data_IF_724608257722
#
_entry.id   IF_724608257722
#
_cell.length_a   1.000
_cell.length_b   1.000
_cell.length_c   1.000
_cell.angle_alpha   90.00
_cell.angle_beta   90.00
_cell.angle_gamma   90.00
#
_symmetry.space_group_name_H-M   'P 1'
#
loop_
_entity.id
_entity.type
_entity.pdbx_description
1 polymer ?
#
# COMPACT_ATOMS: atom_id res chain seq x y z
N UNK A 1 -22.46 -14.79 11.77
CA UNK A 1 -21.22 -14.15 11.53
C UNK A 1 -22.30 -12.81 10.55
N UNK A 2 -22.91 -13.37 9.83
CA UNK A 2 -24.17 -13.06 8.61
C UNK A 2 -25.17 -12.08 9.62
N UNK A 3 -25.07 -12.20 10.84
CA UNK A 3 -26.49 -11.72 11.62
C UNK A 3 -26.03 -10.00 11.75
N UNK A 4 -24.84 -9.86 11.58
CA UNK A 4 -24.35 -8.28 12.21
C UNK A 4 -23.90 -7.28 10.67
N UNK A 5 -23.70 -8.32 9.39
CA UNK A 5 -24.03 -7.89 8.32
C UNK A 5 -25.15 -6.63 7.94
N UNK A 6 -26.53 -7.22 8.17
CA UNK A 6 -27.44 -6.50 8.62
C UNK A 6 -27.35 -5.12 9.29
N UNK A 7 -26.63 -5.41 10.20
CA UNK A 7 -25.67 -3.91 11.43
C UNK A 7 -25.28 -2.97 10.32
N UNK A 8 -24.14 -3.26 9.86
CA UNK A 8 -23.35 -2.87 9.24
C UNK A 8 -23.98 -1.84 7.67
N UNK A 9 -25.12 -2.66 7.06
CA UNK A 9 -25.77 -2.24 5.82
C UNK A 9 -26.85 -0.97 6.36
N UNK A 10 -27.37 -1.47 7.93
CA UNK A 10 -28.32 -0.27 8.33
C UNK A 10 -27.84 1.05 8.82
N UNK A 11 -26.24 0.78 8.96
CA UNK A 11 -26.05 2.02 9.88
C UNK A 11 -24.86 2.83 8.35
N UNK A 12 -25.52 2.52 7.15
CA UNK A 12 -24.50 3.39 5.70
C UNK A 12 -23.26 2.93 5.47
N UNK A 13 -22.63 1.76 6.43
CA UNK A 13 -21.04 2.12 6.27
C UNK A 13 -20.72 1.25 4.87
N UNK A 14 -20.20 2.09 4.22
CA UNK A 14 -19.44 1.55 3.04
C UNK A 14 -17.99 0.59 3.40
N UNK A 15 -17.63 -0.18 2.66
CA UNK A 15 -16.94 -0.98 3.09
C UNK A 15 -15.32 -0.58 3.48
N UNK A 16 -14.79 0.49 2.83
CA UNK A 16 -13.47 0.97 3.21
C UNK A 16 -13.65 1.64 4.69
N UNK A 17 -14.78 2.12 4.71
CA UNK A 17 -15.22 2.70 6.37
C UNK A 17 -15.17 1.60 7.46
N UNK A 18 -15.84 0.22 7.10
CA UNK A 18 -15.60 -0.63 7.70
C UNK A 18 -14.42 -1.34 8.09
N UNK A 19 -13.45 -1.45 7.12
CA UNK A 19 -12.28 -1.74 6.95
C UNK A 19 -11.34 -1.08 8.46
N UNK A 20 -11.24 0.48 8.33
CA UNK A 20 -10.80 0.95 9.22
C UNK A 20 -11.79 1.07 10.78
N UNK A 21 -12.57 0.28 10.87
CA UNK A 21 -13.28 0.29 12.58
C UNK A 21 -12.24 -0.02 13.17
N UNK A 22 -12.20 0.46 14.70
CA UNK A 22 -11.75 -0.08 15.71
C UNK A 22 -12.32 -1.02 16.51
N UNK A 23 -11.85 -1.73 17.57
CA UNK A 23 -13.00 -2.43 18.43
C UNK A 23 -13.41 -2.17 19.04
N UNK A 24 -13.30 -0.83 19.47
CA UNK A 24 -14.27 0.10 20.28
C UNK A 24 -15.48 0.18 19.40
N UNK A 25 -15.46 0.62 17.83
CA UNK A 25 -16.48 0.88 17.22
C UNK A 25 -17.31 -0.04 17.04
N UNK A 26 -16.47 -1.33 16.77
CA UNK A 26 -17.26 -2.87 16.96
C UNK A 26 -18.33 -2.64 18.06
N UNK A 27 -17.96 -2.32 19.35
CA UNK A 27 -18.71 -2.52 20.36
C UNK A 27 -19.77 -1.20 20.30
N UNK A 28 -19.92 0.13 19.30
CA UNK A 28 -20.83 0.92 19.53
C UNK A 28 -21.87 0.64 18.42
N UNK A 29 -21.39 -0.28 17.69
CA UNK A 29 -22.20 -0.91 16.32
C UNK A 29 -23.45 -2.00 17.35
N UNK A 30 -23.07 -2.58 18.30
CA UNK A 30 -23.60 -3.46 19.18
C UNK A 30 -22.99 -5.40 19.16
N UNK A 31 -21.72 -5.32 18.83
CA UNK A 31 -20.75 -6.62 18.89
C UNK A 31 -19.64 -6.75 20.28
N UNK A 32 -21.28 -6.65 21.50
CA UNK A 32 -20.57 -6.73 22.88
C UNK A 32 -19.66 -8.46 23.12
N UNK A 33 -20.43 -8.93 22.21
CA UNK A 33 -19.82 -10.41 22.66
C UNK A 33 -18.25 -10.47 22.36
N UNK A 34 -17.10 -10.64 23.23
CA UNK A 34 -15.93 -10.38 22.97
C UNK A 34 -15.11 -11.69 21.97
N UNK A 35 -15.62 -12.65 22.06
CA UNK A 35 -15.36 -13.81 20.70
C UNK A 35 -15.75 -13.21 19.43
N UNK A 36 -16.66 -12.46 19.27
CA UNK A 36 -16.80 -12.32 18.30
C UNK A 36 -16.22 -10.68 17.53
N UNK A 37 -15.87 -10.37 18.64
CA UNK A 37 -15.26 -9.00 18.61
C UNK A 37 -13.92 -9.02 17.91
N UNK A 38 -13.41 -10.57 18.81
CA UNK A 38 -12.00 -10.55 17.98
C UNK A 38 -12.20 -11.25 16.84
N UNK A 39 -13.10 -12.29 16.41
CA UNK A 39 -13.11 -12.63 15.28
C UNK A 39 -13.63 -11.77 13.95
N UNK A 40 -14.33 -11.01 14.28
CA UNK A 40 -14.64 -9.70 13.73
C UNK A 40 -13.66 -8.71 13.33
N UNK A 41 -12.78 -8.38 14.12
CA UNK A 41 -11.18 -7.68 14.34
C UNK A 41 -10.30 -8.79 13.38
N UNK A 42 -9.90 -9.72 13.50
CA UNK A 42 -9.64 -10.32 12.88
C UNK A 42 -9.68 -10.59 11.57
N UNK A 43 -10.97 -10.48 10.82
CA UNK A 43 -11.71 -10.67 9.67
C UNK A 43 -11.65 -9.25 9.26
N UNK A 44 -11.65 -8.34 10.03
CA UNK A 44 -11.74 -6.77 9.48
C UNK A 44 -10.12 -6.54 9.25
N UNK A 45 -8.81 -7.15 10.11
CA UNK A 45 -7.46 -7.03 9.55
C UNK A 45 -6.93 -8.02 8.91
N UNK A 46 -7.71 -8.93 8.24
CA UNK A 46 -7.55 -9.76 7.00
C UNK A 46 -8.02 -9.27 5.66
N UNK A 47 -9.02 -8.37 5.74
CA UNK A 47 -10.30 -7.39 4.82
C UNK A 47 -9.21 -6.24 4.46
N UNK A 48 -8.59 -5.67 5.95
CA UNK A 48 -7.52 -4.50 6.12
C UNK A 48 -6.14 -5.01 5.87
N UNK A 49 -5.97 -5.75 4.57
CA UNK A 49 -4.71 -5.11 4.39
C UNK A 49 -4.62 -3.81 4.95
N UNK A 50 -3.65 -3.47 6.17
CA UNK A 50 -3.36 -2.31 7.03
C UNK A 50 -3.21 -1.14 6.26
N UNK A 51 -2.83 -1.17 5.10
CA UNK A 51 -2.61 0.36 4.48
C UNK A 51 -3.16 0.53 2.45
N UNK A 52 -3.48 -0.60 2.28
CA UNK A 52 -3.57 -0.92 0.63
C UNK A 52 -1.91 -0.83 0.13
N UNK A 53 -1.32 -1.63 1.04
CA UNK A 53 0.19 -1.89 0.43
C UNK A 53 0.17 -3.87 0.24
N UNK A 54 0.23 -3.89 -0.79
CA UNK A 54 0.48 -4.86 -1.47
C UNK A 54 1.88 -5.54 -1.12
N UNK A 55 1.99 -6.49 0.39
CA UNK A 55 2.92 -7.37 0.88
C UNK A 55 4.13 -7.59 -0.23
N UNK A 56 3.70 -7.24 -1.50
CA UNK A 56 4.80 -7.48 -2.55
C UNK A 56 5.92 -6.77 -2.77
N UNK A 57 7.04 -7.05 -1.94
CA UNK A 57 8.10 -6.70 -2.38
C UNK A 57 8.72 -7.29 -3.69
N UNK A 58 8.79 -6.13 -5.11
CA UNK A 58 9.44 -6.58 -6.03
C UNK A 58 11.03 -7.26 -5.86
N UNK A 59 11.26 -8.61 -6.47
CA UNK A 59 12.07 -8.97 -5.88
C UNK A 59 13.63 -8.26 -6.56
N UNK A 60 13.35 -7.22 -7.44
CA UNK A 60 14.10 -7.14 -9.21
C UNK A 60 13.94 -5.54 -9.60
N UNK A 61 14.56 -4.51 -9.84
CA UNK A 61 13.92 -3.10 -10.04
C UNK A 61 13.24 -3.08 -11.69
N UNK A 62 13.93 -4.21 -12.57
CA UNK A 62 12.90 -4.62 -13.45
C UNK A 62 11.80 -5.09 -13.28
N UNK A 63 11.24 -5.88 -12.54
CA UNK A 63 9.81 -6.19 -11.92
C UNK A 63 9.03 -4.94 -11.50
N UNK A 64 9.51 -4.45 -10.32
CA UNK A 64 9.29 -2.86 -10.32
C UNK A 64 8.70 -2.36 -10.71
N UNK A 65 9.63 -1.91 -11.90
CA UNK A 65 9.15 -0.73 -13.17
C UNK A 65 8.53 -1.51 -14.06
N UNK A 66 8.09 -2.80 -14.17
CA UNK A 66 7.08 -3.31 -14.79
C UNK A 66 5.95 -3.27 -14.45
N UNK A 67 5.62 -3.46 -12.95
CA UNK A 67 4.58 -2.87 -12.39
C UNK A 67 4.05 -1.30 -12.53
N UNK A 68 4.80 -0.38 -12.81
CA UNK A 68 4.76 1.15 -12.87
C UNK A 68 4.58 1.29 -14.36
N UNK A 69 4.57 0.42 -15.08
CA UNK A 69 4.12 0.40 -16.55
C UNK A 69 5.49 1.39 -17.47
N UNK A 70 6.81 1.46 -16.09
CA UNK A 70 7.63 2.26 -16.76
C UNK A 70 8.98 1.43 -16.77
N UNK A 71 9.13 0.45 -16.96
CA UNK A 71 10.35 -0.40 -18.17
C UNK A 71 11.12 0.35 -19.23
N UNK A 72 10.50 1.43 -19.35
CA UNK A 72 11.71 2.30 -20.40
C UNK A 72 12.79 2.56 -20.07
N UNK A 73 12.15 3.06 -18.63
CA UNK A 73 13.55 3.62 -17.69
C UNK A 73 14.77 3.18 -16.89
N UNK A 74 14.91 1.64 -17.25
CA UNK A 74 15.34 0.24 -16.65
C UNK A 74 16.35 0.50 -17.05
N UNK A 75 16.84 1.04 -17.96
CA UNK A 75 17.80 1.31 -18.87
C UNK A 75 19.18 2.53 -18.04
N UNK A 76 18.21 3.59 -18.12
CA UNK A 76 18.31 4.80 -17.70
C UNK A 76 19.03 4.56 -15.93
N UNK A 77 18.02 3.74 -15.12
CA UNK A 77 18.36 3.27 -13.81
C UNK A 77 20.07 2.53 -13.41
N UNK A 78 19.58 1.93 -14.63
CA UNK A 78 20.83 0.60 -14.83
C UNK A 78 22.37 1.41 -14.95
N UNK A 79 21.95 2.45 -16.17
CA UNK A 79 23.28 3.26 -16.61
C UNK A 79 23.66 4.44 -15.47
N UNK A 80 22.67 4.74 -14.34
CA UNK A 80 22.96 5.75 -13.22
C UNK A 80 23.47 4.74 -11.91
N UNK A 81 23.66 3.32 -12.02
CA UNK A 81 23.90 2.68 -10.77
C UNK A 81 22.93 2.18 -9.71
N UNK A 82 21.68 2.42 -10.90
CA UNK A 82 20.44 1.95 -9.61
C UNK A 82 19.89 0.66 -10.18
N UNK A 83 20.53 -0.21 -10.27
CA UNK A 83 20.25 -1.53 -10.92
C UNK A 83 19.66 -2.60 -9.67
N UNK A 84 19.43 -1.75 -8.51
CA UNK A 84 19.16 -2.85 -7.17
C UNK A 84 18.07 -2.10 -6.52
N UNK A 85 17.48 -2.75 -5.68
CA UNK A 85 16.12 -2.22 -4.81
C UNK A 85 16.64 -1.15 -3.78
N UNK A 86 18.27 -1.22 -3.82
CA UNK A 86 18.59 -1.14 -2.18
C UNK A 86 19.11 0.67 -3.09
N UNK A 87 19.33 0.52 -4.11
CA UNK A 87 19.82 1.61 -4.82
C UNK A 87 18.88 2.57 -4.79
N UNK A 88 17.27 2.10 -5.55
CA UNK A 88 16.01 3.07 -5.81
C UNK A 88 15.58 3.29 -4.48
N UNK A 89 15.80 2.58 -3.46
CA UNK A 89 15.64 3.42 -2.24
C UNK A 89 16.67 4.67 -2.06
N UNK A 90 17.12 5.30 -2.49
CA UNK A 90 18.35 6.22 -2.30
C UNK A 90 18.26 7.51 -3.05
N UNK A 91 17.29 7.11 -4.29
CA UNK A 91 16.98 7.74 -5.48
C UNK A 91 16.10 9.23 -4.10
N UNK A 92 17.17 10.09 -5.33
CA UNK A 92 16.27 11.72 -5.11
C UNK A 92 15.43 11.60 -5.72
N UNK A 93 14.39 13.36 -6.00
CA UNK A 93 14.46 13.97 -7.24
C UNK A 93 15.32 14.26 -8.00
N UNK A 94 16.07 15.01 -7.47
CA UNK A 94 17.05 15.52 -8.14
C UNK A 94 17.45 14.63 -9.34
N UNK A 95 18.36 13.20 -9.29
CA UNK A 95 18.62 11.95 -9.61
C UNK A 95 17.43 11.73 -10.61
N UNK A 96 16.58 11.89 -10.59
CA UNK A 96 15.01 11.53 -11.30
C UNK A 96 14.83 12.26 -12.56
N UNK A 97 15.64 13.77 -12.42
CA UNK A 97 15.59 15.15 -13.34
C UNK A 97 17.14 15.06 -13.98
N UNK A 98 18.15 14.10 -13.45
CA UNK A 98 19.74 13.64 -14.26
C UNK A 98 19.03 12.84 -14.82
N UNK A 99 18.51 11.76 -14.64
CA UNK A 99 18.07 10.67 -15.52
C UNK A 99 17.55 11.11 -16.85
N UNK A 100 16.90 12.06 -16.93
CA UNK A 100 16.72 12.56 -18.11
C UNK A 100 14.68 12.64 -17.90
N UNK A 101 14.31 11.95 -16.19
CA UNK A 101 12.88 11.97 -16.18
C UNK A 101 12.47 13.26 -15.65
N UNK A 102 11.82 13.82 -16.50
CA UNK A 102 11.19 15.59 -15.81
C UNK A 102 9.60 15.69 -16.63
N UNK A 103 9.14 14.66 -16.55
CA UNK A 103 7.65 14.20 -16.96
C UNK A 103 6.89 14.24 -15.39
N UNK A 104 6.22 15.07 -15.23
CA UNK A 104 5.68 15.12 -13.42
C UNK A 104 4.65 14.40 -13.11
N UNK A 105 4.08 13.39 -14.51
CA UNK A 105 3.34 12.67 -13.97
C UNK A 105 4.13 11.28 -13.73
N UNK A 106 5.38 10.90 -14.46
CA UNK A 106 6.20 9.56 -14.22
C UNK A 106 7.13 9.80 -12.96
N UNK A 107 7.57 11.21 -12.82
CA UNK A 107 8.28 11.85 -11.79
C UNK A 107 7.75 11.51 -10.65
N UNK A 108 6.68 11.93 -10.15
CA UNK A 108 5.35 11.62 -9.24
C UNK A 108 5.44 10.12 -8.52
N UNK A 109 4.98 9.81 -9.39
CA UNK A 109 4.59 8.03 -9.34
C UNK A 109 5.84 7.20 -9.29
N UNK A 110 6.93 7.68 -9.28
CA UNK A 110 8.49 6.92 -9.19
C UNK A 110 8.23 7.56 -7.44
N UNK A 111 8.45 8.49 -7.24
CA UNK A 111 8.88 8.82 -6.03
C UNK A 111 7.77 8.89 -4.99
N UNK A 112 6.74 8.99 -5.85
CA UNK A 112 5.65 8.26 -4.52
C UNK A 112 5.99 6.90 -4.12
N UNK A 113 5.93 5.78 -5.44
CA UNK A 113 6.75 4.35 -5.17
C UNK A 113 7.84 4.14 -4.13
N UNK A 114 8.95 4.87 -4.81
CA UNK A 114 9.89 4.70 -3.98
C UNK A 114 9.56 5.22 -2.41
N UNK A 115 9.11 6.12 -2.15
CA UNK A 115 8.85 6.29 -0.71
C UNK A 115 8.20 5.53 0.20
N UNK A 116 7.07 4.95 -0.68
CA UNK A 116 6.00 3.49 -0.14
C UNK A 116 7.33 2.40 0.07
N UNK A 117 8.12 2.11 -1.11
CA UNK A 117 9.00 0.92 -0.63
C UNK A 117 9.99 1.39 0.37
N UNK A 118 10.65 2.49 1.07
CA UNK A 118 11.19 2.85 1.86
C UNK A 118 10.32 2.94 3.47
N UNK A 119 8.76 3.13 3.16
CA UNK A 119 8.56 2.95 4.56
C UNK A 119 7.26 1.33 4.42
N UNK A 120 7.42 0.56 3.68
CA UNK A 120 7.29 -0.75 3.80
C UNK A 120 8.69 -1.82 4.20
N UNK A 121 9.33 -1.62 3.47
CA UNK A 121 10.49 -1.92 4.07
C UNK A 121 11.34 -1.87 5.07
N UNK A 122 11.34 -1.01 5.80
CA UNK A 122 11.40 -0.49 6.98
C UNK A 122 10.59 -0.33 8.48
N UNK A 123 9.62 -1.83 8.31
CA UNK A 123 8.97 -2.13 9.68
C UNK A 123 9.85 -3.40 9.84
#
# INVERSE_FOLDING_TARGET
>A
MLEYTNNFSKAGYDMPTIARMTPEDLTAIGVTKPGHRKRISAMISQLNEPDGIPNYKPPDVVMWLKLLDLYQYYNTFLSNSYGTMDAVSKITWEDLQEMGINQLGETVVLFSTIRFFIVANFR
#
